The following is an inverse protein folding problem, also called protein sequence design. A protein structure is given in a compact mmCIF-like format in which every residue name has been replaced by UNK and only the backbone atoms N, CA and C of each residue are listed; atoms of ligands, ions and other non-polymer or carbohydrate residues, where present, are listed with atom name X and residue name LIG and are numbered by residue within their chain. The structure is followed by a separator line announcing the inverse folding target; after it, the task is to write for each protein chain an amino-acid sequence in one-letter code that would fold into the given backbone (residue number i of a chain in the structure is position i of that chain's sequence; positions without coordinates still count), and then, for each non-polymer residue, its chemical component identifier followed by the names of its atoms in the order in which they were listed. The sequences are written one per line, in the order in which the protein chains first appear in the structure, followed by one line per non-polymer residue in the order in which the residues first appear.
data_IF_521681625693
#
_entry.id   IF_521681625693
#
_cell.length_a   1.000
_cell.length_b   1.000
_cell.length_c   1.000
_cell.angle_alpha   90.00
_cell.angle_beta   90.00
_cell.angle_gamma   90.00
#
_symmetry.space_group_name_H-M   'P 1'
#
loop_
_entity.id
_entity.type
_entity.pdbx_description
1 polymer ?
#
# COMPACT_ATOMS: atom_id res chain seq x y z
N UNK A 1 -0.33 -16.91 -4.72
CA UNK A 1 -1.84 -16.87 -4.77
C UNK A 1 -1.59 -15.14 -4.69
N UNK A 2 -1.40 -14.38 -5.58
CA UNK A 2 -1.86 -12.63 -5.39
C UNK A 2 -3.13 -12.02 -5.46
N UNK A 3 -3.78 -11.84 -3.67
CA UNK A 3 -4.66 -11.73 -2.85
C UNK A 3 -4.63 -10.29 -3.20
N UNK A 4 -5.70 -9.45 -3.30
CA UNK A 4 -6.09 -7.97 -2.91
C UNK A 4 -5.72 -7.88 -1.27
N UNK A 5 -4.83 -6.62 -1.44
CA UNK A 5 -4.54 -6.76 0.36
C UNK A 5 -5.69 -6.37 0.99
N UNK A 6 -5.57 -7.25 2.33
CA UNK A 6 -6.58 -7.04 2.68
C UNK A 6 -6.93 -5.94 3.53
N UNK A 7 -8.17 -5.36 4.46
CA UNK A 7 -8.47 -4.16 4.58
C UNK A 7 -7.42 -3.81 5.53
N UNK A 8 -6.43 -3.10 6.22
CA UNK A 8 -5.46 -2.19 6.70
C UNK A 8 -6.02 -2.89 8.17
N UNK A 9 -5.41 -2.65 8.78
CA UNK A 9 -5.44 -2.85 10.75
C UNK A 9 -5.30 -1.44 11.33
N UNK A 10 -6.40 -0.97 11.84
CA UNK A 10 -6.26 0.67 12.01
C UNK A 10 -4.59 0.94 12.78
N UNK A 11 -3.72 1.87 12.84
CA UNK A 11 -2.76 2.09 13.37
C UNK A 11 -3.52 3.08 14.44
N UNK A 12 -2.94 3.76 15.93
CA UNK A 12 -3.47 4.15 17.09
C UNK A 12 -3.80 5.51 16.65
N UNK A 13 -5.33 6.14 16.74
CA UNK A 13 -5.53 7.34 16.20
C UNK A 13 -4.68 8.48 16.73
N UNK A 14 -4.12 8.11 18.17
CA UNK A 14 -3.29 9.21 18.33
C UNK A 14 -1.97 9.74 17.28
N UNK A 15 -1.93 9.42 16.41
CA UNK A 15 -1.04 9.43 15.20
C UNK A 15 -1.77 10.56 13.90
N UNK A 16 -2.81 10.50 14.32
CA UNK A 16 -3.82 11.65 13.23
C UNK A 16 -4.11 12.86 13.82
N UNK A 17 -4.57 12.95 15.14
CA UNK A 17 -4.75 13.95 15.88
C UNK A 17 -3.77 15.20 15.93
N UNK A 18 -4.01 16.32 15.82
CA UNK A 18 -3.30 17.49 16.68
C UNK A 18 -2.71 17.20 18.04
N UNK A 19 -1.32 17.59 18.50
CA UNK A 19 -1.03 17.41 20.10
C UNK A 19 -2.30 18.04 21.12
N UNK A 20 -3.09 17.34 21.42
CA UNK A 20 -3.88 18.27 22.29
C UNK A 20 -3.11 17.92 24.04
N UNK A 21 -3.05 19.13 23.93
CA UNK A 21 -2.38 19.22 25.84
C UNK A 21 -0.66 20.18 26.16
N UNK A 22 -0.02 19.99 26.77
CA UNK A 22 1.00 20.37 27.27
C UNK A 22 2.29 19.38 26.86
N UNK A 23 3.41 19.41 26.41
CA UNK A 23 3.73 18.25 26.24
C UNK A 23 4.19 17.41 26.90
N UNK A 24 3.81 16.66 27.62
CA UNK A 24 4.18 15.07 28.48
C UNK A 24 5.48 14.58 28.12
N UNK A 25 6.69 15.53 28.44
CA UNK A 25 8.11 14.86 28.48
C UNK A 25 8.42 13.41 28.03
N UNK A 26 7.96 13.01 27.44
CA UNK A 26 8.10 11.30 27.41
C UNK A 26 8.83 10.93 25.93
N UNK A 27 10.25 10.83 25.90
CA UNK A 27 10.93 10.51 25.48
C UNK A 27 11.14 9.39 25.21
N UNK A 28 10.40 7.87 25.77
CA UNK A 28 11.11 6.78 25.69
C UNK A 28 9.44 6.05 25.21
N UNK A 29 9.87 4.94 24.30
CA UNK A 29 8.98 3.74 23.93
C UNK A 29 9.61 2.58 24.47
N UNK A 30 9.27 2.11 25.56
CA UNK A 30 10.00 1.19 26.85
C UNK A 30 11.03 2.05 27.56
N UNK A 31 12.31 0.99 27.08
CA UNK A 31 13.43 1.74 27.49
C UNK A 31 14.00 2.11 26.88
N UNK A 32 13.68 2.60 25.55
CA UNK A 32 14.32 3.14 23.80
C UNK A 32 13.63 4.66 23.92
N UNK A 33 14.85 5.36 23.90
CA UNK A 33 15.37 6.99 23.58
C UNK A 33 14.73 7.36 22.51
N UNK A 34 13.81 8.01 22.23
CA UNK A 34 13.57 8.74 21.09
C UNK A 34 13.64 10.45 21.00
N UNK A 35 14.89 10.10 19.99
CA UNK A 35 15.76 11.65 20.29
C UNK A 35 14.83 12.48 19.01
N UNK A 36 14.61 13.90 19.88
CA UNK A 36 13.69 14.86 19.09
C UNK A 36 14.23 15.05 17.33
N UNK A 37 15.48 15.17 17.53
CA UNK A 37 16.13 15.23 16.31
C UNK A 37 15.55 14.45 14.98
N UNK A 38 15.37 12.50 15.23
CA UNK A 38 15.29 11.96 14.88
C UNK A 38 14.01 12.02 14.19
N UNK A 39 13.05 12.67 15.34
CA UNK A 39 11.83 12.72 15.21
C UNK A 39 11.76 13.92 13.95
N UNK A 40 12.24 15.12 14.19
CA UNK A 40 12.03 16.17 13.11
C UNK A 40 12.53 15.41 11.57
N UNK A 41 13.66 14.50 11.47
CA UNK A 41 13.72 14.44 10.28
C UNK A 41 13.26 13.13 9.85
N UNK A 42 12.47 12.72 10.66
CA UNK A 42 11.48 11.49 10.77
C UNK A 42 10.16 12.55 9.88
N UNK A 43 9.80 13.73 10.48
CA UNK A 43 9.01 14.14 10.02
C UNK A 43 8.98 14.91 9.14
N UNK A 44 10.40 15.33 8.35
CA UNK A 44 10.92 16.20 6.76
C UNK A 44 10.69 14.17 5.94
N UNK A 45 10.69 13.19 6.46
CA UNK A 45 10.45 12.48 5.48
C UNK A 45 8.73 12.15 5.06
N UNK A 46 8.12 12.46 5.80
CA UNK A 46 6.61 12.04 6.41
C UNK A 46 6.16 13.65 5.16
N UNK A 47 6.75 14.62 4.95
CA UNK A 47 6.61 15.49 4.52
C UNK A 47 6.63 15.71 2.79
N UNK A 48 7.64 14.72 3.08
CA UNK A 48 8.09 14.79 1.56
C UNK A 48 7.00 13.86 0.66
N UNK A 49 6.57 12.69 1.59
CA UNK A 49 5.79 11.88 1.11
C UNK A 49 4.06 12.30 1.42
N UNK A 50 3.77 13.74 1.66
CA UNK A 50 3.00 14.66 1.39
C UNK A 50 1.52 14.06 2.53
N UNK A 51 2.05 14.18 3.86
CA UNK A 51 1.14 13.61 4.95
C UNK A 51 0.49 14.93 5.13
N UNK A 52 -0.61 15.00 5.22
CA UNK A 52 -1.47 16.10 5.76
C UNK A 52 -1.74 16.29 6.84
N UNK A 53 -1.22 15.20 7.96
CA UNK A 53 -1.75 15.51 9.39
C UNK A 53 -0.52 16.53 9.84
N UNK A 54 -0.66 17.22 10.99
CA UNK A 54 0.41 17.86 11.48
C UNK A 54 1.86 17.13 11.92
N UNK A 55 3.29 17.62 11.84
CA UNK A 55 4.56 17.06 12.64
C UNK A 55 4.09 16.00 13.56
N UNK A 56 4.52 15.02 13.75
CA UNK A 56 3.98 14.26 14.87
C UNK A 56 5.42 14.15 16.00
N UNK A 57 4.87 14.89 17.39
CA UNK A 57 5.57 14.42 18.25
C UNK A 57 5.83 13.65 18.67
N UNK A 58 7.20 13.37 20.05
CA UNK A 58 8.26 12.18 20.35
C UNK A 58 6.47 11.76 21.23
N UNK A 59 5.99 12.64 22.15
CA UNK A 59 5.09 12.26 23.27
C UNK A 59 3.53 11.75 22.50
N UNK A 60 3.69 11.62 21.09
CA UNK A 60 2.10 11.13 20.07
C UNK A 60 3.18 9.52 19.70
N UNK A 61 4.44 9.32 19.58
CA UNK A 61 4.66 8.20 19.44
C UNK A 61 4.94 7.56 20.09
N UNK A 62 5.18 8.25 21.36
CA UNK A 62 5.07 7.01 22.94
C UNK A 62 3.98 6.93 23.44
N UNK A 63 3.10 7.61 22.96
CA UNK A 63 1.20 7.26 23.09
C UNK A 63 1.07 6.09 22.73
N UNK A 64 1.31 6.54 21.07
CA UNK A 64 0.74 5.11 20.14
C UNK A 64 1.56 3.99 20.22
N UNK A 65 2.68 3.91 20.91
CA UNK A 65 3.48 2.79 20.82
C UNK A 65 3.13 1.94 22.51
N UNK A 66 2.64 2.91 23.25
CA UNK A 66 2.04 2.53 24.85
C UNK A 66 0.15 1.30 24.27
N UNK A 67 -0.15 2.64 23.41
CA UNK A 67 -1.23 1.49 23.04
C UNK A 67 -0.72 0.02 22.41
N UNK A 68 -0.10 0.24 21.36
CA UNK A 68 -0.23 -1.33 20.78
C UNK A 68 0.55 -2.53 21.65
N UNK A 69 1.59 -2.01 22.28
CA UNK A 69 2.17 -3.25 23.42
C UNK A 69 0.71 -3.25 24.82
N UNK A 70 -0.69 -2.22 24.60
CA UNK A 70 -1.24 -2.73 25.24
C UNK A 70 -2.10 -4.27 25.03
N UNK A 71 -2.43 -3.89 23.56
CA UNK A 71 -2.84 -4.93 22.51
C UNK A 71 -2.30 -6.42 22.30
N UNK A 72 -1.29 -6.10 22.88
CA UNK A 72 0.01 -7.88 22.70
C UNK A 72 0.48 -8.52 23.60
N UNK A 73 -0.08 -9.64 24.09
CA UNK A 73 0.45 -10.01 24.69
C UNK A 73 1.62 -10.79 24.83
N UNK A 74 2.59 -10.96 23.87
CA UNK A 74 4.61 -10.97 22.98
C UNK A 74 4.96 -9.97 22.66
N UNK A 75 6.09 -10.31 22.75
CA UNK A 75 6.75 -9.49 22.15
C UNK A 75 7.43 -8.94 20.52
N UNK A 76 6.21 -9.64 20.11
CA UNK A 76 6.26 -9.58 18.41
C UNK A 76 5.28 -8.47 18.34
N UNK A 77 6.01 -7.51 17.30
CA UNK A 77 5.30 -6.72 16.50
C UNK A 77 3.78 -6.74 16.41
N UNK A 78 2.85 -5.23 16.44
CA UNK A 78 1.38 -5.17 16.41
C UNK A 78 1.12 -5.93 15.03
N UNK A 79 -0.06 -6.43 14.75
CA UNK A 79 -0.67 -7.10 13.97
C UNK A 79 -0.73 -6.15 12.64
N UNK A 80 -0.94 -4.90 13.66
CA UNK A 80 -1.04 -3.13 12.42
C UNK A 80 0.38 -3.36 11.45
N UNK A 81 1.60 -3.40 12.55
CA UNK A 81 2.76 -3.00 12.74
C UNK A 81 3.06 -4.13 11.26
N UNK A 82 3.20 -5.32 11.47
CA UNK A 82 3.57 -6.30 10.95
C UNK A 82 2.67 -6.38 9.12
N UNK A 83 1.52 -6.23 9.02
CA UNK A 83 0.60 -5.69 7.91
C UNK A 83 2.07 -4.82 6.83
N UNK A 84 1.92 -3.67 7.82
CA UNK A 84 2.87 -2.48 7.00
C UNK A 84 4.20 -3.03 6.65
N UNK A 85 5.19 -3.77 7.50
CA UNK A 85 6.15 -4.54 6.96
C UNK A 85 5.87 -5.19 5.66
N UNK A 86 4.84 -6.07 5.26
CA UNK A 86 4.73 -7.10 4.77
C UNK A 86 4.41 -6.25 3.62
N UNK A 87 3.20 -4.92 3.59
CA UNK A 87 3.67 -4.05 2.59
C UNK A 87 4.41 -3.08 1.82
N UNK A 88 5.68 -3.18 2.84
CA UNK A 88 7.09 -2.39 2.47
C UNK A 88 7.56 -3.18 1.54
N UNK A 89 7.78 -4.38 1.81
CA UNK A 89 8.25 -5.49 0.81
C UNK A 89 7.76 -5.76 -0.39
N UNK A 90 6.20 -5.45 -0.40
CA UNK A 90 5.49 -5.32 -1.73
C UNK A 90 6.02 -4.41 -2.81
N UNK A 91 6.36 -2.85 -1.82
CA UNK A 91 6.77 -2.36 -2.71
C UNK A 91 7.82 -1.63 -2.69
N UNK A 92 9.03 -2.90 -2.57
CA UNK A 92 10.37 -2.83 -2.99
C UNK A 92 10.48 -3.78 -4.20
N UNK A 93 9.85 -4.96 -4.16
CA UNK A 93 9.57 -6.05 -5.21
C UNK A 93 9.05 -5.19 -6.21
N UNK A 94 7.83 -3.96 -6.32
CA UNK A 94 7.37 -3.59 -7.51
C UNK A 94 8.25 -2.29 -8.00
N UNK A 95 9.47 -1.74 -6.94
CA UNK A 95 10.71 -1.05 -7.41
C UNK A 95 11.56 -1.49 -8.30
N UNK A 96 11.84 -3.48 -7.93
CA UNK A 96 12.86 -3.63 -8.22
C UNK A 96 12.53 -4.64 -9.40
N UNK A 97 10.97 -4.76 -9.69
CA UNK A 97 10.57 -5.78 -11.02
C UNK A 97 11.23 -5.00 -12.70
N UNK A 98 11.75 -5.54 -12.65
CA UNK A 98 12.33 -4.39 -14.49
C UNK A 98 11.06 -4.84 -15.21
N UNK A 99 10.78 -5.64 -15.77
CA UNK A 99 9.12 -5.35 -16.67
C UNK A 99 8.05 -4.72 -15.90
N UNK A 100 8.17 -4.26 -14.51
CA UNK A 100 7.03 -3.40 -14.47
C UNK A 100 7.70 -1.89 -14.08
N UNK A 101 7.46 -0.89 -15.11
CA UNK A 101 7.64 0.28 -14.99
C UNK A 101 6.60 1.18 -14.09
N UNK A 102 6.21 1.54 -13.19
CA UNK A 102 5.70 2.24 -12.78
C UNK A 102 5.86 3.93 -12.78
N UNK A 103 4.50 4.54 -12.36
CA UNK A 103 4.31 6.04 -13.08
C UNK A 103 5.80 6.96 -12.79
N UNK A 104 6.03 7.85 -13.36
CA UNK A 104 7.11 8.59 -12.44
C UNK A 104 6.81 9.28 -10.92
N UNK A 105 5.53 9.43 -10.47
CA UNK A 105 5.15 10.09 -9.26
C UNK A 105 5.03 8.76 -8.49
N UNK A 106 4.65 7.39 -8.74
CA UNK A 106 4.46 6.27 -8.02
C UNK A 106 5.59 6.17 -7.98
N UNK A 107 6.85 6.11 -8.33
CA UNK A 107 8.71 6.08 -8.89
C UNK A 107 8.98 6.41 -7.75
N UNK A 108 8.99 7.67 -7.95
CA UNK A 108 9.07 9.16 -6.75
C UNK A 108 8.84 8.73 -5.34
N UNK A 109 7.68 8.07 -5.09
CA UNK A 109 6.81 7.66 -3.89
C UNK A 109 7.85 6.23 -3.29
N UNK A 110 7.72 5.33 -4.16
CA UNK A 110 8.77 4.24 -4.11
C UNK A 110 9.87 4.73 -3.53
N UNK A 111 10.88 5.33 -4.08
CA UNK A 111 11.98 5.39 -4.21
C UNK A 111 11.91 6.34 -2.76
N UNK A 112 11.27 6.83 -2.28
CA UNK A 112 11.60 7.51 -1.00
C UNK A 112 11.23 6.75 0.00
N UNK A 113 10.44 5.41 0.16
CA UNK A 113 9.73 4.80 1.08
C UNK A 113 10.91 3.65 1.45
N UNK A 114 11.72 2.92 -0.21
CA UNK A 114 12.37 2.21 -0.17
C UNK A 114 13.85 2.54 0.46
N UNK A 115 14.16 3.83 0.17
CA UNK A 115 15.40 4.61 1.07
C UNK A 115 15.10 4.77 2.27
N UNK A 116 14.07 4.90 3.10
CA UNK A 116 13.49 4.88 4.42
C UNK A 116 13.94 3.67 4.96
N UNK A 117 13.40 2.44 4.25
CA UNK A 117 13.16 1.25 5.13
C UNK A 117 14.76 0.54 4.84
N UNK A 118 15.55 0.91 4.06
CA UNK A 118 17.00 0.43 3.95
C UNK A 118 18.12 1.58 4.40
N UNK A 119 17.22 2.47 5.58
CA UNK A 119 18.22 3.98 6.18
C UNK A 119 19.19 2.83 7.26
N UNK A 120 20.29 3.53 7.43
CA UNK A 120 21.30 3.13 8.54
C UNK A 120 20.67 3.07 9.53
N UNK A 121 19.70 4.25 9.80
CA UNK A 121 19.59 4.58 11.31
C UNK A 121 17.59 4.67 11.30
N UNK A 122 17.05 3.47 11.78
CA UNK A 122 15.82 4.03 11.61
C UNK A 122 15.53 4.79 13.23
N UNK A 123 14.15 4.87 13.19
CA UNK A 123 13.63 5.74 14.05
C UNK A 123 13.29 5.29 15.64
N UNK A 124 12.66 3.61 15.03
CA UNK A 124 12.11 2.90 16.03
C UNK A 124 12.74 1.70 16.02
N UNK A 125 13.94 0.69 16.01
CA UNK A 125 14.36 -0.07 15.33
C UNK A 125 13.72 -1.46 15.80
N UNK A 126 13.82 -2.52 14.93
CA UNK A 126 12.91 -3.71 15.23
C UNK A 126 13.62 -4.55 16.57
N UNK A 127 14.62 -3.94 16.88
CA UNK A 127 15.18 -4.50 18.32
C UNK A 127 14.17 -4.11 19.71
N UNK A 128 13.24 -3.16 18.89
CA UNK A 128 12.07 -2.75 20.18
C UNK A 128 10.82 -3.86 20.57
N UNK A 129 10.59 -4.14 21.61
CA UNK A 129 9.94 -5.07 21.73
C UNK A 129 8.11 -4.37 21.47
N UNK A 130 7.45 -5.59 20.71
CA UNK A 130 6.13 -5.06 20.79
C UNK A 130 5.40 -4.09 19.80
N UNK A 131 6.57 -2.91 19.26
CA UNK A 131 6.51 -1.93 18.66
C UNK A 131 7.28 -1.75 17.39
N UNK A 132 8.30 -2.60 17.75
CA UNK A 132 9.48 -1.98 16.66
C UNK A 132 9.31 -1.87 14.46
N UNK A 133 9.59 -1.03 14.24
CA UNK A 133 9.49 -0.33 13.13
C UNK A 133 8.23 0.02 12.94
N UNK A 134 7.65 0.83 13.79
CA UNK A 134 6.64 1.48 14.12
C UNK A 134 6.29 2.62 13.02
N UNK A 135 7.55 3.73 13.16
CA UNK A 135 7.88 4.08 12.31
C UNK A 135 7.81 4.38 10.67
N UNK A 136 8.13 2.96 10.43
CA UNK A 136 8.00 2.30 8.94
C UNK A 136 6.69 2.15 8.52
N UNK A 137 5.77 1.45 9.87
CA UNK A 137 4.18 1.62 9.71
C UNK A 137 3.58 2.99 9.10
N UNK A 138 4.31 3.95 9.77
CA UNK A 138 3.40 5.51 9.27
C UNK A 138 3.65 5.70 8.57
N UNK A 139 4.76 5.45 8.03
CA UNK A 139 5.30 5.69 6.19
C UNK A 139 4.99 5.64 5.25
N UNK A 140 4.55 3.86 5.45
CA UNK A 140 3.72 2.63 4.55
C UNK A 140 2.01 3.38 4.23
N UNK A 141 1.60 3.97 5.57
CA UNK A 141 0.22 4.81 6.06
C UNK A 141 0.34 5.89 5.14
N UNK A 142 1.21 6.99 5.42
CA UNK A 142 1.53 8.03 4.95
C UNK A 142 1.29 8.13 3.22
N UNK A 143 2.40 6.91 2.56
CA UNK A 143 2.14 6.77 1.20
C UNK A 143 1.14 5.82 0.39
N UNK A 144 0.40 5.17 1.23
CA UNK A 144 -0.51 4.18 0.62
C UNK A 144 -1.85 4.41 -0.34
N UNK A 145 -2.02 5.24 0.36
CA UNK A 145 -3.37 5.95 -0.48
C UNK A 145 -3.04 6.37 -2.14
N UNK A 146 -1.78 6.74 -2.40
CA UNK A 146 -1.16 7.39 -3.52
C UNK A 146 -0.63 5.76 -4.44
N UNK A 147 -0.48 5.08 -3.72
CA UNK A 147 0.37 3.43 -4.28
C UNK A 147 -0.76 2.66 -4.55
N UNK A 148 -2.06 2.73 -3.49
CA UNK A 148 -3.15 1.71 -4.07
C UNK A 148 -3.39 0.68 -5.11
N UNK A 149 -3.67 1.96 -6.04
CA UNK A 149 -3.87 1.37 -7.41
C UNK A 149 -3.06 0.60 -8.10
N UNK A 150 -1.65 1.22 -8.22
CA UNK A 150 -0.90 0.53 -8.71
C UNK A 150 -0.37 -0.67 -8.30
N UNK A 151 -0.16 -0.84 -6.75
CA UNK A 151 0.25 -2.05 -6.31
C UNK A 151 -1.19 -2.70 -6.69
N UNK A 152 -2.06 -2.39 -6.64
CA UNK A 152 -3.31 -3.76 -7.28
C UNK A 152 -2.73 -4.36 -8.58
N UNK A 153 -2.50 -3.27 -9.72
CA UNK A 153 -2.20 -3.58 -10.76
C UNK A 153 -0.84 -4.60 -11.14
N UNK A 154 0.53 -4.14 -10.07
CA UNK A 154 1.22 -5.03 -10.15
C UNK A 154 0.66 -6.28 -9.46
N UNK A 155 0.03 -6.44 -8.38
CA UNK A 155 -0.34 -7.53 -8.11
C UNK A 155 -1.17 -8.72 -9.21
N UNK A 156 -2.15 -7.94 -9.68
CA UNK A 156 -2.42 -8.96 -11.23
C UNK A 156 -1.72 -9.17 -12.15
N UNK A 157 -0.50 -8.05 -12.59
CA UNK A 157 0.41 -8.25 -13.17
C UNK A 157 1.60 -9.40 -13.18
N UNK A 158 1.40 -9.86 -12.03
CA UNK A 158 2.34 -11.31 -11.45
C UNK A 158 1.61 -12.05 -11.28
N UNK A 159 -0.08 -11.86 -11.18
CA UNK A 159 -0.69 -13.02 -11.56
C UNK A 159 -1.48 -13.71 -12.74
N UNK A 160 -0.90 -12.76 -13.59
CA UNK A 160 -1.41 -13.22 -15.00
C UNK A 160 0.42 -13.47 -15.45
N UNK A 161 1.08 -13.17 -15.15
CA UNK A 161 2.82 -13.53 -15.66
C UNK A 161 2.51 -15.65 -14.86
N UNK A 162 2.57 -15.60 -13.94
CA UNK A 162 2.31 -16.92 -13.18
C UNK A 162 1.74 -17.56 -13.99
N UNK A 163 0.37 -17.31 -14.09
CA UNK A 163 -0.91 -17.79 -14.94
C UNK A 163 -0.01 -18.66 -16.28
N UNK A 164 0.46 -17.32 -17.24
CA UNK A 164 1.10 -17.77 -18.44
C UNK A 164 2.47 -18.49 -18.01
N UNK A 165 3.38 -18.34 -17.31
CA UNK A 165 4.40 -19.44 -16.90
C UNK A 165 3.56 -20.69 -16.83
N UNK A 166 2.58 -20.93 -15.89
CA UNK A 166 2.15 -22.34 -15.41
C UNK A 166 1.76 -23.06 -16.94
N UNK A 167 1.17 -22.23 -17.55
CA UNK A 167 0.64 -22.66 -18.88
C UNK A 167 1.72 -22.96 -20.13
N UNK A 168 2.49 -22.50 -19.90
CA UNK A 168 3.60 -22.85 -20.97
C UNK A 168 4.71 -23.92 -20.32
N UNK A 169 4.42 -24.19 -18.76
CA UNK A 169 5.35 -25.17 -18.14
C UNK A 169 7.17 -24.19 -18.20
N UNK A 170 7.03 -23.29 -17.86
CA UNK A 170 8.16 -22.60 -17.76
C UNK A 170 8.35 -21.53 -16.20
N UNK A 171 9.24 -20.70 -15.87
CA UNK A 171 10.09 -20.04 -15.06
C UNK A 171 8.59 -18.55 -15.35
N UNK A 172 8.46 -17.98 -14.11
CA UNK A 172 7.66 -16.56 -14.01
C UNK A 172 9.05 -15.50 -15.09
N UNK A 173 10.20 -15.75 -14.61
CA UNK A 173 10.98 -14.73 -15.44
C UNK A 173 11.03 -15.29 -16.70
N UNK A 174 10.96 -16.36 -17.35
CA UNK A 174 11.03 -16.66 -18.81
C UNK A 174 10.20 -16.64 -19.52
N UNK A 175 9.08 -15.77 -18.94
CA UNK A 175 7.74 -15.05 -19.57
C UNK A 175 8.09 -14.07 -20.41
N UNK A 176 8.24 -13.31 -21.48
CA UNK A 176 7.94 -12.21 -21.86
C UNK A 176 6.75 -11.48 -21.75
N UNK A 177 6.83 -11.15 -20.42
CA UNK A 177 4.94 -10.60 -20.14
C UNK A 177 5.48 -9.25 -19.07
N UNK A 178 5.25 -8.21 -19.40
CA UNK A 178 5.94 -6.09 -19.12
C UNK A 178 4.25 -6.08 -19.34
N UNK A 179 4.62 -4.66 -18.60
CA UNK A 179 3.35 -3.63 -18.09
C UNK A 179 2.69 -3.60 -19.17
N UNK A 180 3.53 -3.64 -20.53
CA UNK A 180 2.53 -2.79 -22.27
C UNK A 180 1.68 -3.86 -22.26
N UNK A 181 2.21 -5.14 -22.12
CA UNK A 181 1.48 -6.21 -22.71
C UNK A 181 0.41 -6.75 -21.79
N UNK A 182 0.42 -6.46 -20.51
CA UNK A 182 -0.59 -6.34 -19.40
C UNK A 182 -1.74 -5.54 -19.56
N UNK A 183 -0.89 -3.91 -19.91
CA UNK A 183 -2.26 -3.07 -20.52
C UNK A 183 -2.95 -3.47 -21.34
N UNK A 184 -2.54 -3.92 -22.36
CA UNK A 184 -3.13 -4.57 -23.85
C UNK A 184 -4.30 -5.36 -23.78
N UNK A 185 -3.87 -6.57 -22.67
CA UNK A 185 -4.93 -7.46 -21.80
C UNK A 185 -6.25 -6.43 -21.70
N UNK A 186 -5.50 -5.61 -20.51
CA UNK A 186 -6.71 -4.71 -19.74
C UNK A 186 -7.55 -4.08 -20.67
N UNK A 187 -7.16 -3.70 -21.76
CA UNK A 187 -7.66 -3.05 -23.00
C UNK A 187 -8.70 -3.27 -23.51
N UNK A 188 -8.22 -5.13 -24.12
CA UNK A 188 -8.62 -6.08 -24.61
C UNK A 188 -10.29 -6.34 -23.65
N UNK A 189 -10.24 -6.56 -22.47
CA UNK A 189 -11.07 -7.17 -21.39
C UNK A 189 -12.05 -5.97 -21.32
N UNK A 190 -11.68 -4.44 -21.20
CA UNK A 190 -12.84 -3.78 -21.24
C UNK A 190 -13.81 -3.10 -22.33
N UNK A 191 -13.10 -3.57 -23.77
CA UNK A 191 -13.33 -3.44 -24.59
C UNK A 191 -14.74 -4.72 -24.70
N UNK A 192 -14.44 -5.71 -24.30
CA UNK A 192 -15.06 -7.25 -24.20
C UNK A 192 -16.18 -6.64 -23.19
N UNK A 193 -15.92 -6.29 -22.09
CA UNK A 193 -16.99 -6.16 -20.84
C UNK A 193 -18.48 -5.01 -21.72
N UNK A 194 -17.28 -3.96 -22.42
CA UNK A 194 -18.44 -3.08 -23.17
C UNK A 194 -19.16 -3.44 -23.78
N UNK A 195 -18.77 -4.32 -24.63
CA UNK A 195 -19.57 -5.25 -26.10
C UNK A 195 -20.45 -5.50 -25.15
N UNK A 196 -19.96 -6.78 -24.55
CA UNK A 196 -20.96 -7.43 -23.54
C UNK A 196 -22.06 -6.41 -23.08
N UNK A 197 -21.97 -5.62 -22.48
CA UNK A 197 -23.06 -4.15 -21.73
C UNK A 197 -23.92 -3.33 -22.78
N UNK A 198 -23.19 -3.34 -24.28
CA UNK A 198 -23.67 -3.17 -25.24
C UNK A 198 -24.99 -4.01 -25.65
N UNK A 199 -24.90 -5.33 -25.96
CA UNK A 199 -25.49 -6.29 -26.02
C UNK A 199 -26.66 -7.02 -24.79
N UNK A 200 -26.01 -6.93 -24.13
CA UNK A 200 -27.64 -6.73 -23.06
C UNK A 200 -28.27 -6.26 -23.12
N UNK A 201 -28.03 -4.88 -22.91
CA UNK A 201 -28.93 -3.10 -23.55
C UNK A 201 -29.01 -3.30 -24.59
N UNK A 202 -29.12 -3.86 -25.88
CA UNK A 202 -30.04 -4.36 -27.26
C UNK A 202 -30.65 -5.34 -26.86
N UNK A 203 -32.06 -5.01 -27.06
CA UNK A 203 -32.64 -6.11 -26.95
C UNK A 203 -32.58 -7.01 -28.15
N UNK A 204 -32.44 -8.10 -28.15
CA UNK A 204 -32.66 -9.31 -29.35
C UNK A 204 -34.36 -9.47 -30.37
N UNK A 205 -35.06 -9.17 -29.47
CA UNK A 205 -36.74 -9.12 -29.86
C UNK A 205 -36.55 -8.10 -30.85
N UNK A 206 -37.50 -8.25 -31.75
CA UNK A 206 -37.40 -7.45 -33.44
C UNK A 206 -38.53 -6.86 -32.34
N UNK A 207 -38.13 -5.25 -32.86
CA UNK A 207 -39.32 -4.35 -33.19
C UNK A 207 -40.64 -5.22 -32.73
N UNK A 208 -41.68 -4.86 -32.48
CA UNK A 208 -43.06 -5.49 -32.53
C UNK A 208 -43.81 -5.20 -33.87
N UNK A 209 -43.87 -5.62 -34.92
CA UNK A 209 -44.70 -5.30 -35.83
C UNK A 209 -46.09 -4.48 -35.75
N UNK A 210 -45.91 -3.21 -35.59
CA UNK A 210 -46.93 -2.54 -35.87
C UNK A 210 -48.09 -2.86 -36.85
N UNK A 211 -48.76 -3.83 -36.60
CA UNK A 211 -50.11 -4.53 -37.56
C UNK A 211 -50.85 -3.15 -37.92
N UNK A 212 -50.60 -2.83 -38.99
CA UNK A 212 -51.97 -1.99 -40.14
C UNK A 212 -53.02 -2.35 -39.63
N UNK A 213 -54.12 -1.73 -38.97
CA UNK A 213 -55.09 -2.49 -38.96
C UNK A 213 -56.13 -1.36 -40.44
N UNK A 214 -56.34 -2.23 -41.23
CA UNK A 214 -57.29 -1.90 -42.25
C UNK A 214 -58.99 -1.87 -41.62
N UNK A 215 -59.58 -0.44 -42.24
CA UNK A 215 -60.65 -0.08 -41.39
C UNK A 215 -61.66 -0.74 -42.90
#
# INVERSE_FOLDING_TARGET
MYAIPAPRLPLPQVLDHAATGAPLRRHHINDYLLVPREVEYFNGVLALLGRAAPPLQTDQLATAARMLNDDTADDAPSACIQQRIEHAQLLEQLLQDRDWEPSPQVSRELTLVVAYLHASRQLIPDTVPGVGQLDLAIVIDTVWPKLTAEVANFLDYRRLRHVEAQRQGRSDEEIDFNRSRWLELREIEARLHEHQRRVRESSYAPEPLTYFRVH
#
